data_IF_995304340451
#
_entry.id   IF_995304340451
#
_cell.length_a   1.000
_cell.length_b   1.000
_cell.length_c   1.000
_cell.angle_alpha   90.00
_cell.angle_beta   90.00
_cell.angle_gamma   90.00
#
_symmetry.space_group_name_H-M   'P 1'
#
loop_
_entity.id
_entity.type
_entity.pdbx_description
1 polymer ?
#
# COMPACT_ATOMS: atom_id res chain seq x y z
N UNK A 1 -15.66 2.35 -0.69
CA UNK A 1 -15.01 3.80 0.51
C UNK A 1 -14.35 2.04 1.31
N UNK A 2 -13.48 2.03 1.50
CA UNK A 2 -12.80 1.32 2.31
C UNK A 2 -12.90 1.07 3.78
N UNK A 3 -13.67 0.71 4.66
CA UNK A 3 -13.18 0.84 5.99
C UNK A 3 -11.78 0.18 6.54
N UNK A 4 -10.55 0.99 6.22
CA UNK A 4 -9.24 0.62 6.47
C UNK A 4 -8.56 0.24 7.46
N UNK A 5 -9.67 0.56 8.98
CA UNK A 5 -9.15 -0.39 10.54
C UNK A 5 -9.81 -1.68 10.42
N UNK A 6 -10.33 -2.23 9.52
CA UNK A 6 -11.62 -3.15 9.75
C UNK A 6 -10.37 -4.04 8.63
N UNK A 7 -9.38 -3.24 7.65
CA UNK A 7 -8.90 -4.41 6.69
C UNK A 7 -7.95 -5.21 7.88
N UNK A 8 -8.08 -6.95 7.52
CA UNK A 8 -7.09 -7.71 8.19
C UNK A 8 -5.56 -7.67 7.30
N UNK A 9 -4.78 -6.64 7.59
CA UNK A 9 -3.51 -5.96 7.51
C UNK A 9 -2.53 -7.48 7.89
N UNK A 10 -1.65 -8.05 6.67
CA UNK A 10 -0.82 -9.13 7.23
C UNK A 10 0.74 -8.54 6.46
N UNK A 11 2.18 -9.19 7.12
CA UNK A 11 3.44 -9.35 6.42
C UNK A 11 3.44 -7.75 5.82
N UNK A 12 3.62 -6.83 7.22
CA UNK A 12 3.52 -5.85 7.01
C UNK A 12 5.18 -5.31 7.30
N UNK A 13 6.01 -4.43 6.14
CA UNK A 13 7.37 -4.14 6.00
C UNK A 13 7.45 -2.27 6.15
N UNK A 14 7.43 -1.66 7.01
CA UNK A 14 8.11 -0.32 6.36
C UNK A 14 9.65 -0.17 6.59
N UNK A 15 9.79 0.66 5.25
CA UNK A 15 11.30 0.68 4.90
C UNK A 15 11.55 1.89 4.25
N UNK A 16 12.93 2.90 4.52
CA UNK A 16 13.27 4.03 4.08
C UNK A 16 12.88 3.73 2.20
N UNK A 17 12.94 4.87 1.43
CA UNK A 17 12.52 3.92 -0.22
C UNK A 17 13.93 4.66 -0.52
N UNK A 18 14.67 3.82 -1.17
CA UNK A 18 16.33 3.81 -2.43
C UNK A 18 16.13 4.51 -3.20
N UNK A 19 14.42 5.05 -4.21
CA UNK A 19 14.17 5.79 -4.85
C UNK A 19 13.90 7.04 -5.34
N UNK A 20 13.27 7.44 -3.76
CA UNK A 20 12.80 8.85 -3.60
C UNK A 20 13.25 8.88 -2.01
N UNK A 21 12.83 10.31 -1.70
CA UNK A 21 12.67 10.91 -0.12
C UNK A 21 11.45 10.52 0.24
N UNK A 22 11.73 9.32 1.17
CA UNK A 22 10.28 9.00 1.85
C UNK A 22 10.65 7.26 2.22
N UNK A 23 9.64 6.80 2.37
CA UNK A 23 9.51 5.38 3.36
C UNK A 23 8.49 4.64 1.78
N UNK A 24 8.48 3.59 2.17
CA UNK A 24 7.72 2.18 1.05
C UNK A 24 7.12 1.44 2.13
N UNK A 25 6.44 0.61 2.27
CA UNK A 25 5.50 0.18 3.17
C UNK A 25 4.95 -1.21 1.96
N UNK A 26 5.26 -2.44 2.61
CA UNK A 26 4.81 -3.80 1.86
C UNK A 26 3.47 -4.27 2.85
N UNK A 27 2.63 -4.49 2.09
CA UNK A 27 1.50 -5.23 3.29
C UNK A 27 0.87 -5.94 2.38
N UNK A 28 0.09 -7.14 3.13
CA UNK A 28 -0.94 -7.78 2.92
C UNK A 28 -2.16 -8.12 3.12
N UNK A 29 -3.16 -7.91 2.18
CA UNK A 29 -4.66 -7.86 2.78
C UNK A 29 -5.09 -9.02 1.68
N UNK A 30 -5.76 -9.80 2.54
CA UNK A 30 -6.82 -10.91 1.64
C UNK A 30 -5.87 -12.04 0.66
N UNK A 31 -4.69 -12.34 1.04
CA UNK A 31 -3.87 -12.52 0.24
C UNK A 31 -3.06 -11.97 -0.75
N UNK A 32 -3.48 -10.34 -0.74
CA UNK A 32 -2.55 -10.20 -2.15
C UNK A 32 -1.89 -9.20 -1.06
N UNK A 33 -0.43 -9.27 -2.13
CA UNK A 33 0.69 -8.03 -1.79
C UNK A 33 0.58 -6.81 -2.40
N UNK A 34 0.48 -5.62 -1.83
CA UNK A 34 0.33 -4.49 -1.92
C UNK A 34 1.71 -3.31 -1.42
N UNK A 35 1.90 -2.57 -2.35
CA UNK A 35 3.05 -0.98 -2.24
C UNK A 35 2.49 -0.12 -1.57
N UNK A 36 3.25 0.20 -0.57
CA UNK A 36 2.42 2.24 -0.44
C UNK A 36 3.45 2.73 -0.65
N UNK A 37 3.51 3.89 -1.33
CA UNK A 37 4.38 4.95 -1.33
C UNK A 37 4.14 6.31 -1.01
N UNK A 38 4.82 6.48 -0.08
CA UNK A 38 5.06 7.73 1.08
C UNK A 38 6.15 8.60 0.72
N UNK A 39 5.76 9.89 0.36
CA UNK A 39 7.04 10.71 0.21
C UNK A 39 6.91 11.64 1.10
N UNK A 40 8.41 12.15 1.19
CA UNK A 40 9.23 12.93 2.55
C UNK A 40 8.80 11.97 4.04
N UNK A 41 9.71 12.15 4.56
CA UNK A 41 10.40 11.43 5.66
C UNK A 41 9.68 11.88 6.59
N UNK A 42 9.90 13.88 7.08
CA UNK A 42 9.56 14.73 7.81
C UNK A 42 8.23 15.16 8.19
N UNK A 43 7.83 15.48 6.64
CA UNK A 43 5.76 15.72 6.97
C UNK A 43 5.66 14.63 5.86
N UNK A 44 4.70 13.47 6.16
CA UNK A 44 4.58 11.97 5.15
C UNK A 44 3.31 12.74 4.66
N UNK A 45 3.55 12.08 3.10
CA UNK A 45 2.14 12.26 2.28
C UNK A 45 2.30 11.00 1.28
N UNK A 46 1.02 10.76 0.55
CA UNK A 46 0.80 9.87 -0.10
C UNK A 46 0.71 9.64 -1.07
N UNK A 47 1.85 8.66 -1.84
CA UNK A 47 1.79 9.18 -3.38
C UNK A 47 1.24 7.84 -4.27
N UNK A 48 0.97 7.09 -3.41
CA UNK A 48 -0.14 6.22 -3.83
C UNK A 48 0.11 4.44 -3.69
N UNK A 49 -0.72 3.69 -3.37
CA UNK A 49 -0.69 2.30 -3.44
C UNK A 49 -0.87 1.34 -4.88
N UNK A 50 0.27 0.39 -5.19
CA UNK A 50 0.44 -0.27 -6.49
C UNK A 50 0.30 -1.84 -5.38
N UNK A 51 -0.40 -2.33 -6.72
CA UNK A 51 -0.45 -3.61 -6.66
C UNK A 51 0.95 -4.43 -6.30
N UNK A 52 1.30 -5.48 -5.88
CA UNK A 52 2.69 -6.47 -5.96
C UNK A 52 2.35 -7.64 -5.36
N UNK A 53 1.26 -8.39 -6.50
CA UNK A 53 0.76 -9.58 -6.60
C UNK A 53 2.03 -10.43 -7.35
N UNK A 54 2.74 -11.71 -6.62
CA UNK A 54 3.21 -12.87 -6.77
C UNK A 54 2.76 -13.50 -8.72
N UNK A 55 1.57 -13.77 -8.61
CA UNK A 55 0.98 -14.11 -9.59
C UNK A 55 -0.07 -13.72 -9.81
N UNK A 56 -0.64 -14.48 -11.39
CA UNK A 56 -2.20 -12.94 -11.94
C UNK A 56 -3.21 -13.72 -11.01
N UNK A 57 -3.50 -12.32 -10.42
CA UNK A 57 -5.23 -12.44 -9.78
C UNK A 57 -5.79 -11.43 -9.68
N UNK A 58 -6.98 -11.35 -9.62
CA UNK A 58 -8.43 -10.29 -9.69
C UNK A 58 -7.78 -9.59 -7.95
N UNK A 59 -7.91 -8.07 -8.56
CA UNK A 59 -7.52 -7.48 -7.16
C UNK A 59 -9.83 -7.54 -6.43
N UNK A 60 -8.87 -7.38 -4.99
CA UNK A 60 -10.66 -8.30 -4.21
C UNK A 60 -11.08 -6.54 -3.83
N UNK A 61 -10.54 -5.56 -4.21
CA UNK A 61 -10.64 -3.90 -4.03
C UNK A 61 -11.21 -3.23 -5.63
N UNK A 62 -10.37 -3.61 -5.99
CA UNK A 62 -11.06 -2.98 -7.29
C UNK A 62 -11.43 -3.77 -8.51
N UNK A 63 -11.03 -5.13 -8.27
CA UNK A 63 -11.60 -5.96 -9.78
C UNK A 63 -11.02 -5.93 -10.78
N UNK A 64 -9.81 -5.16 -10.44
CA UNK A 64 -9.29 -5.61 -11.77
C UNK A 64 -7.93 -6.52 -11.81
N UNK A 65 -7.90 -7.20 -13.03
CA UNK A 65 -6.99 -8.20 -13.37
C UNK A 65 -5.90 -8.03 -13.56
N UNK A 66 -5.17 -8.24 -12.64
CA UNK A 66 -3.59 -7.39 -12.06
C UNK A 66 -2.67 -8.80 -12.46
N UNK A 67 -1.25 -8.56 -13.28
CA UNK A 67 -0.35 -9.67 -13.33
C UNK A 67 0.63 -9.94 -12.29
N UNK A 68 1.46 -10.67 -12.61
CA UNK A 68 2.40 -10.65 -12.04
C UNK A 68 3.44 -9.66 -12.12
N UNK A 69 4.04 -9.54 -10.38
CA UNK A 69 4.91 -8.09 -10.79
C UNK A 69 6.36 -8.71 -11.48
N UNK A 70 6.61 -7.85 -12.65
CA UNK A 70 6.88 -6.56 -12.12
C UNK A 70 5.60 -5.94 -13.18
N UNK A 71 5.18 -7.05 -14.28
CA UNK A 71 4.22 -6.40 -15.44
C UNK A 71 2.95 -5.52 -14.96
N UNK A 72 2.68 -6.35 -13.56
CA UNK A 72 1.12 -6.02 -13.25
C UNK A 72 1.34 -5.10 -11.94
N UNK A 73 2.39 -4.47 -12.00
CA UNK A 73 2.44 -3.17 -10.30
C UNK A 73 2.59 -2.10 -11.46
N UNK A 74 0.76 -1.94 -11.26
CA UNK A 74 -0.42 -0.89 -11.38
C UNK A 74 -1.05 -0.40 -10.22
N UNK A 75 -1.80 0.88 -10.39
CA UNK A 75 -1.94 1.60 -8.76
C UNK A 75 -3.05 0.68 -8.50
N UNK A 76 -3.71 0.62 -7.34
CA UNK A 76 -4.90 0.01 -7.21
C UNK A 76 -5.82 1.24 -6.67
N UNK A 77 -6.99 1.33 -7.67
CA UNK A 77 -8.23 2.15 -7.58
C UNK A 77 -8.67 2.65 -6.32
N UNK A 78 -8.87 1.06 -5.40
CA UNK A 78 -9.86 1.58 -4.45
C UNK A 78 -9.42 2.14 -3.31
N UNK A 79 -7.46 1.69 -3.01
CA UNK A 79 -7.02 2.14 -2.02
C UNK A 79 -6.19 4.00 -2.82
N UNK A 80 -6.35 4.09 -3.90
CA UNK A 80 -5.99 5.18 -4.40
C UNK A 80 -6.88 6.91 -3.75
N UNK A 81 -8.41 6.10 -3.26
CA UNK A 81 -9.36 6.64 -3.03
C UNK A 81 -9.28 6.80 -1.90
N UNK A 82 -9.23 5.76 -0.66
CA UNK A 82 -8.45 5.67 0.79
C UNK A 82 -6.82 6.31 1.18
N UNK A 83 -6.01 6.77 0.21
CA UNK A 83 -4.81 6.99 0.53
C UNK A 83 -4.91 7.91 1.65
N UNK A 84 -5.57 8.96 2.06
CA UNK A 84 -4.97 9.82 3.69
C UNK A 84 -5.84 9.12 4.84
N UNK A 85 -6.80 7.92 4.78
CA UNK A 85 -6.74 6.85 5.63
C UNK A 85 -6.18 6.13 5.85
N UNK A 86 -5.56 5.75 4.83
CA UNK A 86 -4.62 4.70 5.04
C UNK A 86 -3.19 4.99 5.29
N UNK A 87 -2.67 6.45 5.41
CA UNK A 87 -1.71 7.19 5.61
C UNK A 87 -1.66 7.17 7.24
N UNK A 88 -3.02 7.81 7.73
CA UNK A 88 -3.48 8.07 9.09
C UNK A 88 -3.14 6.50 10.14
N UNK A 89 -3.80 5.26 9.32
CA UNK A 89 -4.10 4.28 10.10
C UNK A 89 -2.18 3.48 10.32
N UNK A 90 -1.74 3.91 9.20
CA UNK A 90 0.05 3.45 9.44
C UNK A 90 1.02 4.16 10.19
N UNK A 91 0.22 5.95 10.69
CA UNK A 91 1.22 6.91 11.12
C UNK A 91 0.84 6.45 13.04
N UNK A 92 -0.40 6.58 13.02
CA UNK A 92 -0.85 5.82 13.99
C UNK A 92 -0.51 4.69 14.70
N UNK A 93 -0.63 3.28 14.46
CA UNK A 93 -0.10 2.19 14.90
C UNK A 93 0.89 2.05 14.43
N UNK A 94 1.66 2.46 13.55
CA UNK A 94 3.53 2.20 13.67
C UNK A 94 4.48 3.46 13.98
N UNK A 95 3.44 4.15 14.72
CA UNK A 95 4.38 5.73 15.36
C UNK A 95 5.82 5.59 15.19
N UNK A 96 6.25 4.75 15.52
CA UNK A 96 8.27 4.46 15.93
C UNK A 96 8.67 4.64 14.59
N UNK A 97 7.60 4.04 13.43
CA UNK A 97 8.47 3.50 12.20
C UNK A 97 8.34 5.31 10.86
N UNK A 98 7.62 6.13 11.69
CA UNK A 98 7.62 7.14 11.06
C UNK A 98 8.19 8.59 11.66
#
# INVERSE_FOLDING_TARGET
>A
MLTIRELPFEAIQIYPSSSFEGREILFRVHHHDYQFLIGNSTHPFPLGVKHFFKEKDICPFCHKLIYAVPLGQQLCLEFQKNLPALLQFFQEEYSDAF
#
